data_IF_078390732427
#
_entry.id   IF_078390732427
#
_cell.length_a   1.000
_cell.length_b   1.000
_cell.length_c   1.000
_cell.angle_alpha   90.00
_cell.angle_beta   90.00
_cell.angle_gamma   90.00
#
_symmetry.space_group_name_H-M   'P 1'
#
loop_
_entity.id
_entity.type
_entity.pdbx_description
1 polymer ?
#
# COMPACT_ATOMS: atom_id res chain seq x y z
N UNK A 1 -48.94 -45.46 40.97
CA UNK A 1 -49.09 -44.30 39.91
C UNK A 1 -49.30 -45.01 38.55
N UNK A 2 -49.96 -44.62 38.25
CA UNK A 2 -51.01 -44.64 36.76
C UNK A 2 -49.72 -44.39 35.77
N UNK A 3 -49.41 -45.71 34.83
CA UNK A 3 -48.45 -45.78 34.19
C UNK A 3 -49.47 -44.84 32.51
N UNK A 4 -50.52 -45.06 32.53
CA UNK A 4 -51.21 -43.77 31.58
C UNK A 4 -51.37 -42.69 31.14
N UNK A 5 -51.13 -41.99 33.06
CA UNK A 5 -50.95 -40.66 33.19
C UNK A 5 -49.45 -40.35 32.78
N UNK A 6 -48.53 -40.57 32.81
CA UNK A 6 -47.20 -40.49 32.51
C UNK A 6 -46.85 -41.10 31.38
N UNK A 7 -47.59 -41.83 30.51
CA UNK A 7 -46.94 -41.76 29.09
C UNK A 7 -47.62 -40.24 28.51
N UNK A 8 -48.84 -40.42 28.95
CA UNK A 8 -49.36 -38.90 28.44
C UNK A 8 -48.90 -37.83 28.63
N UNK A 9 -48.23 -37.55 29.74
CA UNK A 9 -47.33 -36.68 30.12
C UNK A 9 -46.68 -36.16 29.22
N UNK A 10 -45.70 -37.45 28.92
CA UNK A 10 -44.49 -37.61 28.38
C UNK A 10 -44.92 -36.96 26.45
N UNK A 11 -45.95 -37.49 26.03
CA UNK A 11 -46.24 -37.02 24.88
C UNK A 11 -46.66 -35.67 24.73
N UNK A 12 -47.26 -35.26 25.44
CA UNK A 12 -47.56 -33.62 25.76
C UNK A 12 -46.01 -33.05 25.66
N UNK A 13 -44.87 -33.07 26.35
CA UNK A 13 -44.10 -32.54 26.80
C UNK A 13 -43.07 -32.32 25.24
N UNK A 14 -43.20 -33.85 24.95
CA UNK A 14 -42.79 -34.33 23.68
C UNK A 14 -43.27 -33.31 22.25
N UNK A 15 -44.29 -33.09 22.34
CA UNK A 15 -44.86 -31.96 21.25
C UNK A 15 -44.94 -30.94 21.97
N UNK A 16 -44.77 -30.07 22.99
CA UNK A 16 -44.76 -29.03 23.31
C UNK A 16 -43.24 -28.35 23.12
N UNK A 17 -42.35 -29.42 23.36
CA UNK A 17 -40.70 -28.97 23.12
C UNK A 17 -40.60 -29.14 21.34
N UNK A 18 -40.87 -29.85 20.60
CA UNK A 18 -41.19 -29.58 19.01
C UNK A 18 -41.54 -28.65 18.54
N UNK A 19 -42.91 -28.05 19.42
CA UNK A 19 -43.57 -27.25 18.95
C UNK A 19 -42.66 -26.21 19.29
N UNK A 20 -42.25 -25.80 20.20
CA UNK A 20 -40.99 -24.73 20.32
C UNK A 20 -39.99 -24.67 19.88
N UNK A 21 -39.60 -25.62 19.56
CA UNK A 21 -38.53 -25.74 18.59
C UNK A 21 -38.86 -24.88 17.02
N UNK A 22 -39.58 -25.63 16.37
CA UNK A 22 -40.18 -25.10 15.18
C UNK A 22 -40.75 -23.75 14.72
N UNK A 23 -41.01 -23.20 16.21
CA UNK A 23 -41.26 -21.76 16.56
C UNK A 23 -40.20 -20.90 16.75
N UNK A 24 -39.33 -21.05 17.58
CA UNK A 24 -37.80 -20.91 17.05
C UNK A 24 -37.24 -20.69 16.15
N UNK A 25 -37.17 -21.80 15.24
CA UNK A 25 -36.69 -21.71 13.53
C UNK A 25 -37.52 -21.02 13.27
N UNK A 26 -38.44 -20.82 13.03
CA UNK A 26 -39.28 -20.03 12.45
C UNK A 26 -39.29 -18.27 12.68
N UNK A 27 -39.44 -17.81 14.01
CA UNK A 27 -38.70 -16.84 14.43
C UNK A 27 -37.51 -16.28 13.79
N UNK A 28 -36.28 -17.07 14.02
CA UNK A 28 -35.30 -16.84 13.78
C UNK A 28 -34.97 -16.79 12.17
N UNK A 29 -35.75 -17.37 11.42
CA UNK A 29 -35.60 -17.11 9.65
C UNK A 29 -36.20 -15.94 9.45
N UNK A 30 -37.46 -15.59 9.66
CA UNK A 30 -38.31 -14.45 9.31
C UNK A 30 -37.31 -12.95 9.71
N UNK A 31 -36.33 -13.18 10.97
CA UNK A 31 -35.54 -11.71 10.93
C UNK A 31 -34.29 -11.71 10.20
N UNK A 32 -33.90 -12.30 8.98
CA UNK A 32 -33.31 -12.08 8.17
C UNK A 32 -33.86 -11.54 7.16
N UNK A 33 -35.18 -10.96 6.80
CA UNK A 33 -35.82 -10.14 5.49
C UNK A 33 -35.45 -9.03 6.12
N UNK A 34 -35.30 -8.21 7.06
CA UNK A 34 -35.88 -6.62 7.28
C UNK A 34 -34.64 -5.70 7.70
N UNK A 35 -33.34 -6.39 7.82
CA UNK A 35 -32.17 -5.83 7.80
C UNK A 35 -31.49 -5.88 6.21
N UNK A 36 -31.96 -6.32 5.13
CA UNK A 36 -31.31 -6.21 3.89
C UNK A 36 -31.86 -4.77 2.96
N UNK A 37 -33.08 -4.17 3.73
CA UNK A 37 -33.15 -3.00 2.90
C UNK A 37 -33.06 -1.53 3.67
N UNK A 38 -31.56 -1.83 4.09
CA UNK A 38 -30.75 0.11 4.41
C UNK A 38 -30.16 0.02 3.25
N UNK A 39 -30.95 0.25 1.94
CA UNK A 39 -30.49 1.28 0.76
C UNK A 39 -28.90 1.99 1.48
N UNK A 40 -27.86 0.93 1.33
CA UNK A 40 -26.42 1.32 1.28
C UNK A 40 -26.49 2.19 0.23
N UNK A 41 -26.60 3.91 0.17
CA UNK A 41 -26.34 4.64 -1.04
C UNK A 41 -25.06 4.19 -1.59
N UNK A 42 -25.67 3.69 -3.23
CA UNK A 42 -24.44 3.29 -4.08
C UNK A 42 -23.46 4.14 -4.21
N UNK A 43 -22.16 3.80 -3.95
CA UNK A 43 -20.88 4.88 -3.89
C UNK A 43 -21.65 5.28 -5.03
N UNK A 44 -21.55 6.80 -4.77
CA UNK A 44 -21.36 8.08 -5.90
C UNK A 44 -19.82 7.11 -6.64
N UNK A 45 -19.72 7.49 -7.75
CA UNK A 45 -18.66 7.52 -8.59
C UNK A 45 -17.67 8.71 -8.02
N UNK A 46 -16.75 8.08 -7.18
CA UNK A 46 -15.63 9.25 -6.64
C UNK A 46 -14.57 8.53 -7.22
N UNK A 47 -14.50 8.46 -8.86
CA UNK A 47 -13.62 7.75 -9.32
C UNK A 47 -12.09 8.79 -10.03
N UNK A 48 -12.14 9.74 -9.26
CA UNK A 48 -11.01 10.77 -9.10
C UNK A 48 -10.35 10.47 -7.73
N UNK A 49 -10.67 10.35 -6.49
CA UNK A 49 -10.35 10.60 -5.04
C UNK A 49 -9.62 9.03 -4.37
N UNK A 50 -9.53 8.00 -4.90
CA UNK A 50 -8.90 6.74 -4.90
C UNK A 50 -7.39 6.30 -5.75
N UNK A 51 -7.32 7.45 -6.94
CA UNK A 51 -6.54 7.32 -7.98
C UNK A 51 -5.00 7.59 -6.84
N UNK A 52 -4.14 6.30 -6.28
CA UNK A 52 -2.92 6.64 -6.28
C UNK A 52 -1.64 7.48 -7.55
N UNK A 53 -0.93 8.48 -6.99
CA UNK A 53 0.10 8.82 -7.72
C UNK A 53 0.78 7.18 -8.75
N UNK A 54 0.71 6.73 -9.36
CA UNK A 54 1.39 5.77 -10.30
C UNK A 54 1.98 6.29 -11.30
N UNK A 55 3.29 6.03 -11.18
CA UNK A 55 4.56 7.22 -12.07
C UNK A 55 5.39 5.54 -12.37
N UNK A 56 5.57 5.80 -13.82
CA UNK A 56 6.95 5.32 -14.14
C UNK A 56 8.18 6.43 -13.65
N UNK A 57 9.55 5.47 -13.21
CA UNK A 57 10.71 6.12 -12.59
C UNK A 57 11.79 4.98 -13.09
N UNK A 58 12.65 5.47 -13.21
CA UNK A 58 14.23 4.59 -13.88
C UNK A 58 14.94 4.11 -11.78
N UNK A 59 14.70 2.80 -12.07
CA UNK A 59 15.51 1.93 -10.92
C UNK A 59 16.66 1.37 -11.30
N UNK A 60 17.73 1.48 -9.91
CA UNK A 60 18.70 1.14 -9.78
C UNK A 60 18.74 0.34 -8.47
N UNK A 61 19.93 -0.79 -8.16
CA UNK A 61 19.59 -1.50 -7.05
C UNK A 61 21.43 -0.88 -6.84
N UNK A 62 21.67 -1.07 -5.03
CA UNK A 62 22.64 -0.60 -4.93
C UNK A 62 22.66 -2.03 -3.72
N UNK A 63 24.02 -2.33 -2.65
CA UNK A 63 24.67 -3.16 -2.02
C UNK A 63 25.27 -2.35 -0.90
N UNK A 64 25.59 -1.54 -1.16
CA UNK A 64 26.88 -0.60 -0.25
C UNK A 64 26.55 -0.02 1.10
N UNK A 65 27.05 -0.14 1.90
CA UNK A 65 27.10 1.51 3.32
C UNK A 65 26.18 0.46 4.32
N UNK A 66 26.27 1.31 5.11
CA UNK A 66 25.79 0.85 6.73
C UNK A 66 24.67 1.44 7.03
N UNK A 67 24.49 3.18 7.10
CA UNK A 67 23.91 3.74 7.49
C UNK A 67 23.25 4.58 6.36
N UNK A 68 21.81 4.88 5.77
CA UNK A 68 21.16 5.52 5.32
C UNK A 68 21.29 7.03 5.60
N UNK A 69 21.18 8.02 4.55
CA UNK A 69 21.04 9.41 4.57
C UNK A 69 20.12 9.58 6.26
N UNK A 70 18.68 9.27 6.47
CA UNK A 70 18.10 9.18 7.49
C UNK A 70 18.79 8.92 9.04
N UNK A 71 19.77 8.09 8.75
CA UNK A 71 20.66 7.56 10.38
C UNK A 71 20.12 6.16 10.03
N UNK A 72 19.28 5.51 9.81
CA UNK A 72 18.57 4.03 9.87
C UNK A 72 19.59 2.98 9.21
N UNK A 73 19.79 1.98 9.58
CA UNK A 73 21.15 0.66 9.42
C UNK A 73 20.23 0.56 8.34
N UNK A 74 21.17 0.49 7.19
CA UNK A 74 20.80 -0.31 5.80
C UNK A 74 20.51 -1.71 5.75
N UNK A 75 18.69 -2.19 5.26
CA UNK A 75 18.26 -3.15 4.77
C UNK A 75 17.47 -3.36 3.85
N UNK A 76 17.15 -4.90 3.39
CA UNK A 76 16.35 -4.76 2.82
C UNK A 76 14.90 -3.73 3.03
N UNK A 77 13.74 -3.67 1.94
CA UNK A 77 12.77 -2.83 1.85
C UNK A 77 13.41 -1.35 1.70
N UNK A 78 14.17 -0.62 1.86
CA UNK A 78 14.88 0.71 1.86
C UNK A 78 15.42 0.98 0.24
N UNK A 79 14.74 2.28 0.00
CA UNK A 79 15.24 2.85 -1.22
C UNK A 79 16.01 4.28 -0.90
N UNK A 80 17.04 4.37 -2.10
CA UNK A 80 17.45 6.19 -2.15
C UNK A 80 16.65 6.26 -3.24
N UNK A 81 16.31 7.84 -3.42
CA UNK A 81 15.67 8.56 -3.62
C UNK A 81 16.38 9.64 -3.78
N UNK A 82 15.55 10.63 -5.37
CA UNK A 82 15.66 12.57 -4.80
C UNK A 82 14.99 12.76 -3.93
N UNK A 83 15.17 13.56 -2.57
CA UNK A 83 14.32 14.53 -1.68
C UNK A 83 13.18 15.50 -2.25
N UNK A 84 13.45 15.74 -3.39
CA UNK A 84 12.88 17.14 -4.17
C UNK A 84 11.56 15.99 -4.72
N UNK A 85 11.53 15.20 -5.02
CA UNK A 85 10.15 14.65 -5.39
C UNK A 85 9.49 13.27 -4.63
N UNK A 86 10.74 12.50 -4.00
CA UNK A 86 10.59 11.58 -2.90
C UNK A 86 10.97 12.36 -1.66
N UNK A 87 10.20 12.41 -0.73
CA UNK A 87 11.45 12.86 0.37
C UNK A 87 11.58 12.16 1.57
N UNK A 88 12.46 12.02 2.26
CA UNK A 88 12.84 10.99 3.73
C UNK A 88 11.70 10.74 3.88
N UNK A 89 11.16 9.62 4.37
CA UNK A 89 10.47 8.83 4.96
C UNK A 89 9.03 8.16 3.60
N UNK A 90 8.90 8.75 2.88
CA UNK A 90 7.70 8.21 1.37
C UNK A 90 8.12 6.86 1.26
N UNK A 91 6.92 6.33 1.53
CA UNK A 91 6.58 4.81 1.08
C UNK A 91 5.80 4.52 -0.02
N UNK A 92 6.54 3.91 -0.99
CA UNK A 92 6.40 3.22 -2.58
C UNK A 92 6.29 2.22 -2.60
N UNK A 93 5.15 1.44 -3.35
CA UNK A 93 4.89 0.04 -3.69
C UNK A 93 5.44 0.44 -5.21
N UNK A 94 6.62 -0.93 -5.14
CA UNK A 94 6.82 -1.25 -6.50
C UNK A 94 6.23 -2.39 -7.46
N UNK A 95 5.95 -2.14 -8.62
CA UNK A 95 5.47 -2.93 -9.52
C UNK A 95 6.11 -3.43 -10.38
N UNK A 96 6.38 -4.70 -10.69
CA UNK A 96 7.90 -5.27 -11.57
C UNK A 96 7.23 -6.76 -12.31
N UNK A 97 7.90 -6.84 -13.34
CA UNK A 97 7.24 -8.99 -13.61
C UNK A 97 8.30 -9.66 -12.96
N UNK A 98 9.19 -9.89 -11.34
CA UNK A 98 10.07 -10.20 -10.78
C UNK A 98 9.60 -9.83 -9.63
N UNK A 99 11.45 -10.59 -9.16
CA UNK A 99 11.02 -10.86 -7.17
C UNK A 99 11.17 -9.29 -6.48
N UNK A 100 11.39 -8.67 -6.98
CA UNK A 100 11.54 -6.81 -6.91
C UNK A 100 10.20 -6.22 -6.52
N UNK A 101 9.27 -7.32 -6.62
CA UNK A 101 8.07 -6.38 -6.46
C UNK A 101 7.95 -6.06 -4.55
N UNK A 102 7.33 -4.98 -4.31
CA UNK A 102 7.16 -4.88 -3.05
C UNK A 102 7.17 -3.40 -2.54
N UNK A 103 6.96 -2.84 -1.22
CA UNK A 103 6.65 -1.65 -0.84
C UNK A 103 8.68 -1.42 0.33
N UNK A 104 8.58 -0.19 -0.28
CA UNK A 104 10.14 0.31 0.14
C UNK A 104 9.75 1.55 0.85
N UNK A 105 11.04 1.91 1.68
CA UNK A 105 10.56 3.20 2.23
C UNK A 105 11.98 3.91 1.63
N UNK A 106 11.56 5.25 1.52
CA UNK A 106 12.86 5.91 1.22
C UNK A 106 13.23 6.55 2.40
N UNK A 107 14.69 6.25 2.50
CA UNK A 107 15.54 7.03 3.79
C UNK A 107 16.81 6.96 3.72
N UNK A 108 17.09 6.51 2.19
CA UNK A 108 17.95 7.23 1.79
C UNK A 108 18.42 8.50 0.59
N UNK A 109 19.31 8.49 0.78
CA UNK A 109 19.82 9.70 -1.22
C UNK A 109 21.16 9.47 -1.38
N UNK A 110 21.15 10.08 -2.57
CA UNK A 110 22.72 9.63 -3.75
C UNK A 110 22.78 10.62 -4.55
N UNK A 111 24.10 11.29 -4.84
CA UNK A 111 24.52 12.18 -6.01
C UNK A 111 23.88 11.95 -7.19
N UNK A 112 24.05 10.63 -7.26
CA UNK A 112 23.33 9.64 -8.75
C UNK A 112 22.16 9.29 -8.79
N UNK A 113 21.30 9.54 -7.81
CA UNK A 113 20.29 9.13 -7.57
C UNK A 113 18.93 10.61 -7.42
N UNK A 114 18.85 11.22 -8.92
CA UNK A 114 18.29 12.16 -8.92
C UNK A 114 16.91 12.46 -10.26
N UNK A 115 16.09 12.84 -9.84
CA UNK A 115 14.82 13.41 -10.64
C UNK A 115 14.08 11.54 -10.12
N UNK A 116 13.46 11.45 -11.47
CA UNK A 116 12.67 10.43 -11.34
C UNK A 116 13.62 9.26 -11.23
N UNK A 117 14.87 8.75 -10.45
CA UNK A 117 15.47 7.49 -10.27
C UNK A 117 15.32 7.05 -9.08
N UNK A 118 15.26 5.44 -8.94
CA UNK A 118 14.66 5.45 -7.41
C UNK A 118 16.60 4.30 -7.51
N UNK A 119 16.82 4.26 -5.99
CA UNK A 119 17.87 2.99 -6.07
C UNK A 119 17.92 2.13 -4.96
N UNK A 120 17.27 0.65 -5.17
CA UNK A 120 16.65 -0.25 -4.35
C UNK A 120 17.84 -0.92 -3.48
N UNK A 121 18.12 -0.97 -1.92
CA UNK A 121 18.69 -1.54 -1.50
C UNK A 121 18.58 -3.04 -1.39
N UNK A 122 19.81 -4.02 -2.03
CA UNK A 122 20.50 -5.49 -2.32
C UNK A 122 21.05 -5.84 -1.08
N UNK A 123 21.05 -6.87 -0.59
CA UNK A 123 22.11 -7.57 0.62
C UNK A 123 23.45 -7.93 -0.60
N UNK A 124 22.90 -8.59 -1.51
CA UNK A 124 24.25 -9.05 -2.78
C UNK A 124 24.54 -8.22 -3.84
N UNK A 125 25.47 -7.40 -3.77
CA UNK A 125 25.90 -6.96 -5.05
C UNK A 125 25.90 -7.71 -6.48
N UNK A 126 25.76 -8.80 -6.28
CA UNK A 126 25.69 -9.52 -7.83
C UNK A 126 24.06 -9.56 -8.09
N UNK A 127 22.89 -9.36 -6.86
CA UNK A 127 21.84 -9.45 -7.06
C UNK A 127 21.55 -7.93 -7.61
N UNK A 128 22.32 -7.24 -6.95
CA UNK A 128 22.30 -5.58 -7.44
C UNK A 128 23.02 -5.73 -9.10
N UNK A 129 23.77 -6.36 -9.15
CA UNK A 129 24.13 -5.93 -10.88
C UNK A 129 23.18 -6.70 -11.94
N UNK A 130 22.77 -8.02 -11.30
CA UNK A 130 21.48 -8.73 -12.25
C UNK A 130 20.60 -7.90 -12.01
N UNK A 131 19.90 -7.17 -10.68
CA UNK A 131 19.09 -6.14 -11.43
C UNK A 131 19.74 -4.92 -12.80
N UNK A 132 20.44 -4.03 -12.46
CA UNK A 132 20.42 -3.45 -13.70
C UNK A 132 19.86 -2.41 -13.75
N UNK A 133 19.95 -1.46 -14.65
CA UNK A 133 18.92 -0.31 -14.90
C UNK A 133 17.88 -1.29 -15.92
N UNK A 134 16.65 -0.45 -15.09
CA UNK A 134 15.35 -0.72 -15.49
C UNK A 134 14.29 0.28 -15.48
N UNK A 135 13.12 0.26 -16.12
CA UNK A 135 11.77 1.21 -15.84
C UNK A 135 11.00 0.35 -15.13
N UNK A 136 10.62 1.01 -13.60
CA UNK A 136 9.41 0.40 -12.94
C UNK A 136 8.02 1.18 -12.58
N UNK A 137 7.01 0.26 -12.95
CA UNK A 137 5.53 1.66 -12.34
C UNK A 137 6.33 0.83 -10.81
N UNK A 138 5.62 2.52 -10.15
CA UNK A 138 5.95 2.96 -9.26
C UNK A 138 4.61 3.46 -8.58
N UNK A 139 3.63 3.02 -7.48
CA UNK A 139 2.40 3.40 -6.97
C UNK A 139 3.22 4.21 -5.74
N UNK A 140 3.06 5.72 -5.23
CA UNK A 140 3.29 6.10 -3.67
C UNK A 140 2.42 6.09 -3.35
N UNK A 141 2.68 5.62 -1.59
CA UNK A 141 1.95 5.14 -0.90
C UNK A 141 1.71 6.35 0.26
N UNK A 142 2.95 6.83 0.71
CA UNK A 142 2.73 7.93 1.64
C UNK A 142 4.17 9.06 0.75
N UNK A 143 4.06 10.25 0.91
CA UNK A 143 4.84 11.44 0.49
C UNK A 143 5.77 11.25 2.10
N UNK A 144 6.68 11.93 2.50
CA UNK A 144 7.80 11.45 3.56
C UNK A 144 6.87 11.15 5.03
N UNK A 145 7.42 11.81 5.84
CA UNK A 145 7.31 11.46 7.44
C UNK A 145 5.54 11.55 8.12
N UNK A 146 4.87 12.36 7.25
CA UNK A 146 3.42 12.55 8.01
C UNK A 146 2.18 11.27 7.91
N UNK A 147 2.06 11.13 8.15
CA UNK A 147 0.92 10.16 8.24
C UNK A 147 -0.39 10.56 7.31
N UNK A 148 -1.04 11.59 7.49
CA UNK A 148 -1.70 11.94 7.00
C UNK A 148 -1.92 12.29 5.09
N UNK A 149 -0.31 12.41 4.60
CA UNK A 149 -0.01 12.40 3.45
C UNK A 149 0.14 11.08 2.64
N UNK A 150 -1.12 10.02 3.32
CA UNK A 150 -0.73 8.77 2.74
C UNK A 150 -2.41 8.43 2.22
N UNK A 151 -2.97 9.95 2.31
CA UNK A 151 -4.65 9.73 2.10
C UNK A 151 -4.47 9.63 0.30
N UNK A 152 -4.95 8.48 -0.58
CA UNK A 152 -4.85 9.21 -2.45
C UNK A 152 -5.24 10.06 -2.66
N UNK A 153 -5.85 11.03 -2.64
CA UNK A 153 -6.17 12.44 -2.75
C UNK A 153 -4.87 13.43 -2.77
N UNK A 154 -4.91 13.17 -1.14
CA UNK A 154 -3.52 14.24 -0.64
C UNK A 154 -2.92 13.49 -1.37
N UNK A 155 -1.81 12.38 -1.75
CA UNK A 155 -0.86 11.86 -2.29
C UNK A 155 -0.73 12.53 -3.19
N UNK A 156 -1.95 11.96 -4.02
CA UNK A 156 -1.89 12.89 -5.47
C UNK A 156 -1.33 14.48 -5.82
N UNK A 157 -1.92 15.07 -4.97
CA UNK A 157 -1.61 16.87 -4.95
C UNK A 157 -0.57 17.06 -4.71
N UNK A 158 -0.17 16.27 -3.43
CA UNK A 158 1.51 16.91 -3.15
C UNK A 158 2.41 16.27 -3.78
N UNK A 159 2.21 14.91 -4.55
CA UNK A 159 3.05 14.44 -5.63
C UNK A 159 3.43 15.64 -7.13
N UNK A 160 2.08 15.98 -7.23
CA UNK A 160 1.94 17.09 -8.43
C UNK A 160 2.29 18.29 -7.95
N UNK A 161 2.50 18.95 -6.61
CA UNK A 161 3.04 20.11 -6.31
C UNK A 161 5.03 20.02 -6.42
N UNK A 162 5.54 18.68 -5.58
CA UNK A 162 6.51 18.19 -5.23
C UNK A 162 6.94 18.29 -7.37
N UNK A 163 6.70 17.91 -8.14
CA UNK A 163 6.79 17.78 -9.34
C UNK A 163 6.86 19.28 -9.95
N UNK A 164 6.19 19.99 -9.98
CA UNK A 164 5.98 21.54 -10.26
C UNK A 164 7.17 21.88 -9.69
N UNK A 165 7.34 22.01 -7.93
CA UNK A 165 8.29 22.43 -7.65
C UNK A 165 9.93 22.12 -7.95
N UNK A 166 9.75 20.71 -8.46
CA UNK A 166 11.28 20.43 -8.97
C UNK A 166 11.25 21.16 -10.49
N UNK A 167 10.11 21.35 -11.45
CA UNK A 167 10.48 21.40 -12.61
C UNK A 167 10.60 23.10 -13.27
N UNK A 168 10.35 23.87 -11.60
CA UNK A 168 9.74 25.14 -11.74
C UNK A 168 11.52 25.55 -10.90
N UNK A 169 12.48 24.67 -10.64
CA UNK A 169 13.34 25.22 -9.94
C UNK A 169 14.59 25.45 -11.26
N UNK A 170 15.51 26.49 -11.26
CA UNK A 170 16.76 26.62 -12.10
C UNK A 170 17.45 25.40 -12.03
N UNK A 171 17.69 24.20 -12.89
CA UNK A 171 18.27 23.33 -12.35
C UNK A 171 19.86 23.40 -12.22
N UNK A 172 19.99 22.90 -11.54
CA UNK A 172 21.52 23.13 -11.09
C UNK A 172 22.53 22.93 -12.47
N UNK A 173 23.12 23.19 -13.37
CA UNK A 173 23.96 23.53 -14.53
C UNK A 173 24.88 22.24 -14.33
N UNK A 174 24.74 21.33 -14.73
CA UNK A 174 25.54 19.66 -14.65
C UNK A 174 27.03 20.20 -15.00
N UNK A 175 27.88 19.79 -13.95
CA UNK A 175 29.47 20.66 -13.91
C UNK A 175 29.28 20.24 -15.86
N UNK A 176 29.79 20.91 -16.70
CA UNK A 176 30.30 20.39 -17.76
C UNK A 176 31.51 20.06 -17.52
N UNK A 177 31.97 18.43 -17.68
CA UNK A 177 33.28 17.57 -17.83
C UNK A 177 33.71 18.26 -18.53
N UNK A 178 35.04 18.82 -17.89
CA UNK A 178 36.19 19.41 -18.43
C UNK A 178 36.45 18.36 -19.99
N UNK A 179 37.10 19.32 -20.87
CA UNK A 179 37.42 18.53 -22.00
C UNK A 179 38.20 17.78 -22.40
N UNK A 180 37.80 16.67 -22.10
CA UNK A 180 39.54 15.31 -22.56
C UNK A 180 40.43 16.18 -23.33
N UNK A 181 41.35 16.26 -22.74
CA UNK A 181 42.60 16.62 -23.16
C UNK A 181 43.46 15.20 -24.24
N UNK A 182 43.12 15.75 -24.98
CA UNK A 182 43.67 14.23 -26.34
C UNK A 182 45.14 13.49 -25.98
#
# INVERSE_FOLDING_TARGET
MNLKSYVRGRIIITLMLTACSVAVYFTARVDSHLVASQQIPSPIPTSQSEARATLRFSATAYCKGTTTKSGVRVRAGIAAADPQLLPIGSVIEVSSTGPYDGIYTVLDTGPAVQGRLIDIYMWSCYEALDFGRRHLEIRILRLGWNPADSEPGRVNDLFIQFEEAFRSSPMPLKPQSPPKKK
#
